data_IF_260455472438
#
_entry.id   IF_260455472438
#
_cell.length_a   1.000
_cell.length_b   1.000
_cell.length_c   1.000
_cell.angle_alpha   90.00
_cell.angle_beta   90.00
_cell.angle_gamma   90.00
#
_symmetry.space_group_name_H-M   'P 1'
#
loop_
_entity.id
_entity.type
_entity.pdbx_description
1 polymer ?
#
# COMPACT_ATOMS: atom_id res chain seq x y z
N UNK A 1 3.13 4.71 -44.23
CA UNK A 1 1.98 4.12 -43.36
C UNK A 1 2.56 3.03 -42.41
N UNK A 2 1.95 2.88 -40.99
CA UNK A 2 2.40 1.89 -40.19
C UNK A 2 1.31 1.39 -39.51
N UNK A 3 0.94 -0.01 -40.20
CA UNK A 3 -0.56 -0.53 -39.58
C UNK A 3 -0.53 -0.31 -37.68
N UNK A 4 -1.17 0.08 -36.90
CA UNK A 4 -0.73 0.02 -35.75
C UNK A 4 -0.18 1.18 -34.88
N UNK A 5 0.46 1.65 -35.34
CA UNK A 5 1.40 3.09 -34.65
C UNK A 5 0.41 3.91 -33.67
N UNK A 6 0.88 3.83 -32.78
CA UNK A 6 -0.04 4.60 -31.84
C UNK A 6 0.53 6.11 -31.81
N UNK A 7 0.15 7.53 -31.98
CA UNK A 7 0.44 8.50 -32.02
C UNK A 7 0.04 9.35 -30.83
N UNK A 8 0.37 9.33 -29.98
CA UNK A 8 0.16 9.90 -28.14
C UNK A 8 1.20 11.10 -28.25
N UNK A 9 0.18 12.39 -27.56
CA UNK A 9 0.54 13.48 -26.97
C UNK A 9 2.00 13.43 -26.61
N UNK A 10 3.13 14.29 -27.01
CA UNK A 10 4.01 14.34 -25.75
C UNK A 10 3.35 14.79 -24.56
N UNK A 11 4.18 14.55 -23.61
CA UNK A 11 4.00 14.63 -21.75
C UNK A 11 4.08 13.62 -20.77
N UNK A 12 3.80 13.74 -19.41
CA UNK A 12 3.46 12.62 -18.57
C UNK A 12 1.64 12.86 -18.40
N UNK A 13 1.62 11.27 -17.34
CA UNK A 13 -0.29 11.47 -16.96
C UNK A 13 0.58 11.67 -15.25
N UNK A 14 -0.38 12.53 -14.64
CA UNK A 14 -0.31 12.56 -13.22
C UNK A 14 -1.14 11.52 -13.01
N UNK A 15 -0.59 10.85 -11.98
CA UNK A 15 -1.47 8.89 -11.24
C UNK A 15 -1.91 10.14 -9.87
N UNK A 16 -3.33 9.80 -9.63
CA UNK A 16 -3.36 9.47 -8.14
C UNK A 16 -3.94 11.20 -7.93
N UNK A 17 -4.45 11.78 -8.34
CA UNK A 17 -4.43 13.25 -8.72
C UNK A 17 -5.27 13.60 -7.38
N UNK A 18 -4.77 14.74 -6.54
CA UNK A 18 -5.97 15.64 -5.45
C UNK A 18 -6.16 14.18 -4.56
N UNK A 19 -5.11 13.54 -4.32
CA UNK A 19 -5.58 12.59 -2.95
C UNK A 19 -4.54 12.75 -1.76
N UNK A 20 -5.13 12.43 -1.00
CA UNK A 20 -3.93 12.25 0.24
C UNK A 20 -3.11 11.47 -0.12
N UNK A 21 -1.90 11.63 0.27
CA UNK A 21 -0.24 11.08 0.18
C UNK A 21 0.78 10.91 1.71
N UNK A 22 1.47 9.98 1.37
CA UNK A 22 2.51 9.86 2.96
C UNK A 22 3.41 8.92 1.79
N UNK A 23 4.51 9.28 3.00
CA UNK A 23 5.85 8.78 2.52
C UNK A 23 6.13 8.08 3.84
N UNK A 24 6.59 6.34 3.51
CA UNK A 24 7.15 5.63 5.09
C UNK A 24 8.76 5.00 4.17
N UNK A 25 9.48 4.73 5.22
CA UNK A 25 10.72 4.01 5.06
C UNK A 25 10.19 2.61 5.09
N UNK A 26 10.24 1.77 4.79
CA UNK A 26 10.19 0.22 4.66
C UNK A 26 11.07 -0.45 4.54
N UNK A 27 11.32 -1.54 5.72
CA UNK A 27 12.55 -2.90 5.85
C UNK A 27 11.78 -4.28 5.88
N UNK A 28 12.28 -4.48 4.94
CA UNK A 28 12.32 -6.31 4.94
C UNK A 28 13.02 -6.95 5.87
N UNK A 29 12.40 -7.34 7.03
CA UNK A 29 13.00 -7.81 8.02
C UNK A 29 13.19 -9.34 7.81
N UNK A 30 12.17 -10.02 6.42
CA UNK A 30 12.06 -11.24 6.67
C UNK A 30 13.23 -11.91 6.11
N UNK A 31 13.62 -13.31 5.62
CA UNK A 31 14.67 -14.06 4.97
C UNK A 31 14.07 -14.34 3.50
N UNK A 32 12.96 -13.40 3.16
CA UNK A 32 12.54 -13.97 1.51
C UNK A 32 11.78 -12.73 0.78
N UNK A 33 12.03 -12.45 -0.40
CA UNK A 33 11.73 -11.40 -0.86
C UNK A 33 10.17 -11.42 -0.90
N UNK A 34 9.59 -9.81 -0.82
CA UNK A 34 8.37 -9.61 -0.07
C UNK A 34 8.21 -8.75 -1.74
N UNK A 35 7.16 -8.85 -2.35
CA UNK A 35 6.52 -7.93 -3.46
C UNK A 35 4.96 -7.65 -2.97
N UNK A 36 4.93 -5.87 -3.55
CA UNK A 36 3.16 -5.49 -2.43
C UNK A 36 2.71 -4.66 -4.19
N UNK A 37 1.34 -4.85 -4.41
CA UNK A 37 0.81 -4.78 -5.62
C UNK A 37 0.42 -3.22 -5.15
N UNK A 38 0.18 -2.76 -6.21
CA UNK A 38 0.35 -0.76 -6.54
C UNK A 38 -1.72 -0.69 -5.37
N UNK A 39 -2.10 -2.04 -5.47
CA UNK A 39 -3.86 -1.45 -4.57
C UNK A 39 -4.10 -2.38 -3.76
N UNK A 40 -2.96 -2.89 -3.03
CA UNK A 40 -3.39 -3.70 -1.55
C UNK A 40 -2.82 -2.19 -0.75
N UNK A 41 -4.16 -2.63 0.47
CA UNK A 41 -4.46 -1.75 1.67
C UNK A 41 -2.59 -2.03 2.39
N UNK A 42 -1.90 -0.96 2.57
CA UNK A 42 -0.77 -1.23 2.49
C UNK A 42 -0.40 -1.31 4.08
N UNK A 43 -1.42 -1.18 4.61
CA UNK A 43 -1.37 -1.41 6.40
C UNK A 43 -1.55 -2.96 6.97
N UNK A 44 -1.99 -3.49 5.40
CA UNK A 44 -2.33 -5.12 5.69
C UNK A 44 -0.96 -5.76 5.30
N UNK A 45 0.06 -5.86 5.06
CA UNK A 45 1.17 -6.20 4.08
C UNK A 45 1.99 -6.52 4.99
N UNK A 46 2.64 -7.96 4.51
CA UNK A 46 3.30 -8.72 5.12
C UNK A 46 4.17 -8.50 6.89
N UNK A 47 3.97 -9.13 7.33
CA UNK A 47 4.72 -9.12 8.81
C UNK A 47 6.31 -8.42 8.78
N UNK A 48 6.80 -9.42 7.79
CA UNK A 48 7.97 -9.03 7.54
C UNK A 48 8.52 -7.90 6.94
N UNK A 49 7.76 -7.15 6.70
CA UNK A 49 7.68 -5.27 6.55
C UNK A 49 7.61 -4.75 7.77
N UNK A 50 8.62 -4.10 8.18
CA UNK A 50 9.18 -3.39 9.21
C UNK A 50 8.83 -1.58 8.99
N UNK A 51 7.38 -1.11 9.15
CA UNK A 51 7.25 0.11 9.08
C UNK A 51 6.00 0.55 9.90
N UNK A 52 5.93 2.38 9.88
CA UNK A 52 4.74 2.75 10.82
C UNK A 52 3.41 2.36 10.16
N UNK A 53 3.26 1.17 10.31
CA UNK A 53 1.92 0.88 9.94
C UNK A 53 0.40 1.45 10.00
N UNK A 54 0.50 2.65 11.35
CA UNK A 54 -0.67 3.43 11.54
C UNK A 54 -0.67 4.39 10.03
N UNK A 55 0.34 4.75 9.97
CA UNK A 55 0.47 5.89 9.01
C UNK A 55 0.01 5.10 7.74
N UNK A 56 -0.10 3.83 7.26
CA UNK A 56 -0.53 3.27 5.97
C UNK A 56 -1.74 3.27 5.84
N UNK A 57 -2.56 3.12 6.95
CA UNK A 57 -4.08 2.58 7.40
C UNK A 57 -4.68 4.22 6.22
N UNK A 58 -5.61 3.49 5.62
CA UNK A 58 -6.61 3.71 4.47
C UNK A 58 -5.63 3.80 3.06
N UNK A 59 -3.99 3.16 3.02
CA UNK A 59 -3.33 4.03 1.81
C UNK A 59 -3.03 2.60 1.33
N UNK A 60 -2.52 3.02 -0.33
CA UNK A 60 -2.36 1.92 -0.75
C UNK A 60 -0.46 2.40 -1.84
N UNK A 61 -0.21 1.61 -2.35
CA UNK A 61 1.43 1.92 -3.33
C UNK A 61 1.01 3.12 -4.00
N UNK A 62 1.49 4.25 -4.01
CA UNK A 62 0.75 5.55 -5.23
C UNK A 62 1.64 5.00 -6.23
N UNK A 63 1.69 4.11 -7.12
CA UNK A 63 2.48 3.78 -8.21
C UNK A 63 1.11 3.17 -9.37
N UNK A 64 2.12 2.85 -10.81
CA UNK A 64 1.03 2.80 -11.75
C UNK A 64 0.31 1.46 -11.61
N UNK A 65 -1.33 1.40 -11.77
CA UNK A 65 -2.01 0.51 -11.53
C UNK A 65 -1.61 -0.73 -12.80
N UNK A 66 -1.79 -1.95 -11.41
CA UNK A 66 -1.42 -3.30 -12.04
C UNK A 66 0.58 -3.47 -11.62
N UNK A 67 1.42 -2.76 -11.08
CA UNK A 67 2.71 -2.70 -10.80
C UNK A 67 2.73 -3.26 -9.37
N UNK A 68 4.20 -2.93 -9.21
CA UNK A 68 4.28 -3.57 -7.42
C UNK A 68 5.74 -2.91 -7.48
N UNK A 69 5.92 -2.83 -6.00
CA UNK A 69 7.07 -2.61 -5.40
C UNK A 69 7.80 -3.83 -5.03
N UNK A 70 9.24 -4.40 -4.82
CA UNK A 70 9.76 -5.47 -4.54
C UNK A 70 10.72 -5.08 -3.45
N UNK A 71 10.27 -5.64 -2.24
CA UNK A 71 11.85 -5.91 -1.09
C UNK A 71 12.26 -6.97 -1.07
N UNK A 72 13.54 -6.48 -1.44
CA UNK A 72 14.56 -8.00 -0.96
C UNK A 72 14.96 -7.94 0.34
N UNK A 73 15.51 -9.27 1.03
CA UNK A 73 15.95 -9.26 2.57
C UNK A 73 16.79 -8.76 2.70
N UNK A 74 16.43 -8.26 4.08
CA UNK A 74 17.46 -6.82 4.43
C UNK A 74 16.69 -5.68 4.01
N UNK A 75 16.47 -5.52 2.46
CA UNK A 75 16.40 -4.10 2.19
C UNK A 75 15.29 -3.00 2.50
N UNK A 76 15.93 -1.51 2.54
CA UNK A 76 15.38 -0.58 3.08
C UNK A 76 15.12 0.17 2.04
N UNK A 77 13.19 0.46 2.07
CA UNK A 77 13.30 1.42 1.13
C UNK A 77 12.40 2.46 1.01
N UNK A 78 12.60 3.86 0.66
CA UNK A 78 10.96 5.00 1.14
C UNK A 78 10.32 4.22 0.06
N UNK A 79 8.79 4.57 0.49
CA UNK A 79 7.62 3.96 -0.55
C UNK A 79 6.69 5.45 -0.70
N UNK A 80 5.85 5.78 -1.57
CA UNK A 80 4.94 6.65 -1.93
C UNK A 80 3.73 5.81 -1.22
N UNK A 81 2.96 6.44 -1.08
CA UNK A 81 1.57 5.99 -0.39
C UNK A 81 0.43 7.33 -0.98
N UNK A 82 -0.94 6.58 -1.29
CA UNK A 82 -1.84 7.56 -1.59
C UNK A 82 -2.83 6.59 -0.76
N UNK A 83 -4.13 7.28 -0.60
CA UNK A 83 -5.46 6.84 0.02
C UNK A 83 -6.21 6.46 -0.78
N UNK A 84 -7.03 5.49 -0.30
CA UNK A 84 -8.38 4.28 -1.03
C UNK A 84 -9.11 5.33 -1.64
N UNK A 85 -9.22 5.00 -2.73
CA UNK A 85 -10.66 5.97 -3.33
C UNK A 85 -12.25 5.19 -2.96
N UNK A 86 -12.85 5.66 -3.68
CA UNK A 86 -14.38 4.98 -3.87
C UNK A 86 -14.80 5.13 -2.21
N UNK A 87 -15.56 4.05 -1.66
CA UNK A 87 -15.90 4.45 -0.32
C UNK A 87 -15.22 3.94 1.14
N UNK A 88 -13.76 3.47 0.40
CA UNK A 88 -12.43 3.81 1.06
C UNK A 88 -12.95 2.27 2.30
N UNK A 89 -12.97 0.82 1.64
CA UNK A 89 -13.68 -0.20 2.65
C UNK A 89 -12.76 -0.93 2.09
N UNK A 90 -12.01 -1.71 3.13
CA UNK A 90 -11.08 -3.06 3.22
C UNK A 90 -11.37 -4.37 3.42
N UNK A 91 -11.14 -5.58 2.71
CA UNK A 91 -12.00 -6.42 3.24
C UNK A 91 -11.17 -7.54 2.64
N UNK A 92 -11.11 -8.97 3.62
CA UNK A 92 -10.08 -9.87 2.99
C UNK A 92 -8.56 -9.71 3.59
N UNK A 93 -7.61 -9.70 3.15
CA UNK A 93 -6.17 -9.29 3.46
C UNK A 93 -5.76 -10.18 4.49
N UNK A 94 -5.26 -9.67 5.56
CA UNK A 94 -5.20 -10.18 6.64
C UNK A 94 -6.16 -10.12 7.59
N UNK A 95 -7.49 -10.00 6.96
CA UNK A 95 -8.44 -9.69 8.25
C UNK A 95 -8.42 -8.26 9.47
N UNK A 96 -7.45 -7.61 9.03
CA UNK A 96 -7.39 -6.50 10.06
C UNK A 96 -7.91 -5.44 9.88
N UNK A 97 -9.11 -4.75 8.80
CA UNK A 97 -9.37 -3.43 8.48
C UNK A 97 -10.89 -4.00 8.44
N UNK A 98 -11.09 -5.20 7.75
CA UNK A 98 -12.66 -5.55 7.99
C UNK A 98 -13.53 -5.00 7.83
N UNK A 99 -13.73 -3.63 7.18
CA UNK A 99 -14.56 -2.20 6.89
C UNK A 99 -13.91 -0.99 6.70
N UNK A 100 -14.34 0.14 6.84
CA UNK A 100 -13.29 1.88 6.38
C UNK A 100 -12.37 1.64 6.90
N UNK A 101 -11.22 1.71 5.87
CA UNK A 101 -10.37 2.59 5.59
C UNK A 101 -10.32 3.92 5.53
N UNK A 102 -10.36 4.95 6.58
CA UNK A 102 -10.05 6.02 6.02
C UNK A 102 -9.13 6.55 6.94
N UNK A 103 -8.09 7.40 6.31
CA UNK A 103 -6.83 7.56 6.58
C UNK A 103 -6.86 8.45 7.51
N UNK A 104 -6.24 8.10 8.74
CA UNK A 104 -6.15 8.80 10.07
C UNK A 104 -7.81 9.04 10.92
N UNK A 105 -8.49 7.44 10.46
CA UNK A 105 -9.74 7.38 10.97
C UNK A 105 -9.39 5.80 11.47
N UNK A 106 -8.40 5.35 12.37
CA UNK A 106 -8.90 3.93 12.23
C UNK A 106 -8.91 3.54 13.64
N UNK A 107 -10.37 2.72 13.77
CA UNK A 107 -10.88 1.89 14.81
C UNK A 107 -10.28 1.30 16.20
N UNK A 108 -10.42 1.50 17.12
CA UNK A 108 -9.83 1.26 17.97
C UNK A 108 -9.78 -0.64 17.82
N UNK A 109 -11.11 -1.38 17.09
CA UNK A 109 -10.92 -3.03 17.08
C UNK A 109 -9.96 -2.72 16.17
N UNK A 110 -9.83 -1.87 15.06
CA UNK A 110 -8.75 -2.33 14.47
C UNK A 110 -7.32 -2.41 14.63
N UNK A 111 -7.11 -1.32 15.67
CA UNK A 111 -6.01 -1.24 16.28
C UNK A 111 -5.44 -2.84 17.47
N UNK A 112 -6.64 -3.19 17.88
CA UNK A 112 -6.34 -4.46 18.75
C UNK A 112 -6.08 -5.73 18.09
N UNK A 113 -6.94 -5.35 16.56
CA UNK A 113 -6.69 -6.86 15.68
C UNK A 113 -5.40 -6.57 15.39
N UNK A 114 -4.38 -5.55 15.19
CA UNK A 114 -3.20 -5.41 14.61
C UNK A 114 -2.01 -5.93 15.64
N UNK A 115 -2.41 -5.31 17.26
CA UNK A 115 -1.35 -5.46 18.31
C UNK A 115 -1.46 -7.05 18.44
N UNK A 116 -2.57 -8.04 18.21
CA UNK A 116 -2.67 -9.17 18.38
C UNK A 116 -2.00 -10.08 16.95
N UNK A 117 -2.13 -9.44 15.72
CA UNK A 117 -1.71 -9.73 14.99
C UNK A 117 -0.09 -9.75 15.10
N UNK A 118 0.61 -8.66 15.50
CA UNK A 118 2.07 -8.53 15.86
C UNK A 118 2.54 -9.30 16.63
N UNK A 119 1.54 -9.88 17.70
CA UNK A 119 2.20 -10.46 19.20
C UNK A 119 1.90 -11.72 18.58
N UNK A 120 1.96 -12.08 17.02
CA UNK A 120 2.19 -13.55 16.82
C UNK A 120 1.39 -14.75 17.41
N UNK A 121 0.15 -15.19 17.71
CA UNK A 121 -0.74 -15.84 17.97
C UNK A 121 -0.74 -16.85 17.60
#
# INVERSE_FOLDING_TARGET
MIPGEYRTAAGSIELNSGRRTAELLVVNTGDRPIQVGSHVHFFEVNRGLSFERERAFGMRLDIPAGTAVRFEPGEEKPVGLVELGGRKLSYGLNNLTQGPAVAGAMSDEVRERLARWEAGS
#
